data_IF_490982855161
#
_entry.id   IF_490982855161
#
_cell.length_a   1.000
_cell.length_b   1.000
_cell.length_c   1.000
_cell.angle_alpha   90.00
_cell.angle_beta   90.00
_cell.angle_gamma   90.00
#
_symmetry.space_group_name_H-M   'P 1'
#
loop_
_entity.id
_entity.type
_entity.pdbx_description
1 polymer ?
#
# COMPACT_ATOMS: atom_id res chain seq x y z
N UNK A 1 -5.70 -85.82 -87.83
CA UNK A 1 -4.42 -86.53 -89.07
C UNK A 1 -3.80 -86.19 -87.92
N UNK A 2 -3.26 -87.11 -87.23
CA UNK A 2 -1.86 -86.92 -86.38
C UNK A 2 -1.35 -86.20 -85.27
N UNK A 3 -1.74 -87.20 -83.78
CA UNK A 3 -1.42 -87.41 -82.68
C UNK A 3 0.41 -86.59 -82.49
N UNK A 4 0.84 -86.34 -81.65
CA UNK A 4 1.84 -86.29 -80.55
C UNK A 4 1.74 -85.68 -79.30
N UNK A 5 2.47 -86.11 -77.88
CA UNK A 5 2.41 -85.98 -76.62
C UNK A 5 3.81 -85.41 -76.40
N UNK A 6 3.59 -84.96 -75.65
CA UNK A 6 5.26 -85.05 -74.58
C UNK A 6 4.58 -83.82 -73.72
N UNK A 7 5.74 -83.59 -72.53
CA UNK A 7 5.93 -84.96 -71.23
C UNK A 7 5.75 -84.74 -69.90
N UNK A 8 5.55 -84.68 -69.03
CA UNK A 8 5.76 -84.50 -67.85
C UNK A 8 7.30 -84.53 -67.17
N UNK A 9 7.86 -83.74 -66.74
CA UNK A 9 8.83 -83.69 -65.85
C UNK A 9 8.51 -83.01 -64.52
N UNK A 10 8.97 -83.95 -63.34
CA UNK A 10 8.60 -83.49 -62.22
C UNK A 10 10.15 -82.77 -61.62
N UNK A 11 9.91 -81.14 -61.20
CA UNK A 11 10.82 -80.62 -60.84
C UNK A 11 11.03 -81.07 -59.18
N UNK A 12 11.63 -81.96 -59.08
CA UNK A 12 12.05 -82.18 -57.71
C UNK A 12 13.31 -81.47 -57.47
N UNK A 13 13.28 -80.26 -56.14
CA UNK A 13 14.21 -80.28 -55.28
C UNK A 13 15.31 -78.66 -55.72
N UNK A 14 14.42 -77.99 -55.10
CA UNK A 14 15.07 -76.31 -54.58
C UNK A 14 15.19 -76.40 -53.20
N UNK A 15 15.83 -76.51 -52.33
CA UNK A 15 15.59 -75.64 -51.00
C UNK A 15 15.82 -74.36 -50.78
N UNK A 16 14.61 -73.73 -50.51
CA UNK A 16 14.22 -72.20 -50.58
C UNK A 16 15.19 -71.58 -49.16
N UNK A 17 16.35 -71.43 -49.89
CA UNK A 17 17.29 -70.90 -48.63
C UNK A 17 16.79 -69.05 -48.80
N UNK A 18 16.00 -69.11 -48.05
CA UNK A 18 15.13 -67.69 -47.88
C UNK A 18 15.94 -67.01 -47.23
N UNK A 19 16.57 -65.82 -47.63
CA UNK A 19 17.07 -64.51 -47.03
C UNK A 19 16.78 -64.39 -46.00
N UNK A 20 17.18 -64.77 -44.65
CA UNK A 20 17.26 -63.90 -43.20
C UNK A 20 17.19 -62.08 -43.57
N UNK A 21 15.61 -61.87 -43.89
CA UNK A 21 15.75 -60.30 -43.41
C UNK A 21 16.53 -59.73 -42.61
N UNK A 22 16.73 -59.23 -42.03
CA UNK A 22 17.69 -58.28 -40.83
C UNK A 22 16.45 -57.74 -40.31
N UNK A 23 16.03 -57.73 -39.11
CA UNK A 23 14.70 -57.10 -38.29
C UNK A 23 14.83 -55.55 -39.24
N UNK A 24 13.59 -54.91 -39.15
CA UNK A 24 14.13 -53.62 -39.50
C UNK A 24 14.25 -52.64 -38.48
N UNK A 25 15.25 -51.35 -38.63
CA UNK A 25 15.50 -50.89 -37.39
C UNK A 25 14.49 -50.19 -36.71
N UNK A 26 14.33 -50.26 -35.23
CA UNK A 26 13.36 -49.75 -34.44
C UNK A 26 13.05 -48.79 -35.13
N UNK A 27 11.92 -48.25 -34.74
CA UNK A 27 11.31 -46.47 -35.41
C UNK A 27 11.90 -45.53 -34.04
N UNK A 28 12.66 -44.37 -34.29
CA UNK A 28 13.36 -43.38 -33.59
C UNK A 28 12.32 -43.37 -32.37
N UNK A 29 12.49 -43.20 -31.42
CA UNK A 29 11.79 -42.91 -30.28
C UNK A 29 11.57 -41.34 -30.73
N UNK A 30 9.85 -41.26 -30.51
CA UNK A 30 9.36 -40.21 -30.47
C UNK A 30 9.88 -38.95 -29.88
N UNK A 31 10.15 -37.96 -31.20
CA UNK A 31 10.56 -36.29 -29.75
C UNK A 31 9.88 -35.98 -28.96
N UNK A 32 9.97 -36.13 -27.77
CA UNK A 32 9.31 -35.50 -26.74
C UNK A 32 8.92 -34.35 -26.72
N UNK A 33 7.51 -34.13 -27.19
CA UNK A 33 6.90 -32.39 -27.58
C UNK A 33 7.43 -31.93 -26.32
N UNK A 34 8.19 -30.52 -26.77
CA UNK A 34 8.49 -29.49 -26.35
C UNK A 34 7.44 -28.59 -25.61
N UNK A 35 6.94 -28.53 -23.86
CA UNK A 35 6.54 -27.68 -23.91
C UNK A 35 6.40 -26.11 -24.51
N UNK A 36 5.62 -25.93 -25.97
CA UNK A 36 5.14 -24.96 -26.13
C UNK A 36 4.77 -23.51 -25.18
N UNK A 37 5.30 -22.62 -24.86
CA UNK A 37 5.28 -21.31 -24.05
C UNK A 37 3.44 -21.10 -24.32
N UNK A 38 1.90 -21.22 -24.20
CA UNK A 38 1.35 -20.78 -24.77
C UNK A 38 1.21 -19.38 -24.69
N UNK A 39 1.70 -18.57 -25.70
CA UNK A 39 1.55 -17.05 -25.98
C UNK A 39 -0.01 -16.38 -25.01
N UNK A 40 -0.74 -16.91 -24.88
CA UNK A 40 -1.94 -16.45 -24.10
C UNK A 40 -1.86 -16.81 -22.55
N UNK A 41 -0.96 -17.85 -21.98
CA UNK A 41 -0.85 -17.94 -20.92
C UNK A 41 0.33 -17.03 -20.50
N UNK A 42 0.99 -16.54 -21.37
CA UNK A 42 1.91 -15.20 -21.03
C UNK A 42 1.36 -14.04 -20.50
N UNK A 43 0.48 -13.59 -21.71
CA UNK A 43 -0.66 -12.53 -21.96
C UNK A 43 -1.37 -12.60 -20.89
N UNK A 44 -2.08 -13.50 -19.80
CA UNK A 44 -2.90 -13.78 -19.17
C UNK A 44 -2.15 -13.87 -17.56
N UNK A 45 -1.05 -13.88 -17.65
CA UNK A 45 -0.11 -13.61 -16.60
C UNK A 45 0.58 -12.18 -16.58
N UNK A 46 0.92 -11.83 -17.62
CA UNK A 46 0.88 -10.22 -17.30
C UNK A 46 -0.27 -9.34 -17.14
N UNK A 47 -1.22 -9.94 -17.62
CA UNK A 47 -2.53 -9.01 -17.33
C UNK A 47 -2.84 -9.38 -15.63
N UNK A 48 -2.50 -10.30 -15.19
CA UNK A 48 -3.22 -10.57 -13.45
C UNK A 48 -2.21 -10.27 -13.12
N UNK A 49 -0.44 -10.05 -13.10
CA UNK A 49 0.86 -9.21 -12.57
C UNK A 49 0.58 -8.14 -12.83
N UNK A 50 -0.07 -6.98 -14.19
CA UNK A 50 -0.57 -5.53 -13.75
C UNK A 50 -1.41 -5.06 -12.98
N UNK A 51 -2.50 -6.16 -12.95
CA UNK A 51 -3.76 -5.84 -12.13
C UNK A 51 -3.42 -6.14 -10.52
N UNK A 52 -2.37 -6.74 -10.44
CA UNK A 52 -2.15 -7.16 -8.80
C UNK A 52 -0.99 -5.93 -8.76
N UNK A 53 -0.43 -5.25 -9.23
CA UNK A 53 0.32 -3.88 -9.32
C UNK A 53 -0.55 -2.77 -8.83
N UNK A 54 -1.39 -2.70 -9.46
CA UNK A 54 -2.16 -1.84 -9.84
C UNK A 54 -3.43 -1.93 -9.04
N UNK A 55 -3.50 -3.22 -7.94
CA UNK A 55 -4.33 -3.24 -6.75
C UNK A 55 -3.05 -2.54 -5.81
N UNK A 56 -2.09 -3.39 -5.74
CA UNK A 56 -1.11 -2.80 -4.49
C UNK A 56 -1.08 -1.18 -4.11
N UNK A 57 -0.44 -0.47 -5.68
CA UNK A 57 -0.87 0.92 -5.51
C UNK A 57 -2.18 1.40 -5.33
N UNK A 58 -3.15 0.91 -5.34
CA UNK A 58 -4.35 2.05 -4.99
C UNK A 58 -4.37 1.39 -3.11
N UNK A 59 -4.37 0.06 -2.95
CA UNK A 59 -4.05 -0.16 -1.28
C UNK A 59 -2.75 0.49 -0.82
N UNK A 60 -2.01 1.22 -1.29
CA UNK A 60 -0.42 2.08 -0.60
C UNK A 60 -1.18 3.00 0.07
N UNK A 61 -1.17 3.16 1.56
CA UNK A 61 -1.49 4.00 2.23
C UNK A 61 -1.19 5.72 2.20
N UNK A 62 -2.30 6.17 1.61
CA UNK A 62 -1.81 7.54 1.50
C UNK A 62 -1.90 8.44 2.29
N UNK A 63 -0.91 9.67 3.04
CA UNK A 63 -0.85 10.74 4.03
C UNK A 63 -2.31 11.07 4.48
N UNK A 64 -2.80 10.80 5.73
CA UNK A 64 -4.53 11.88 5.89
C UNK A 64 -3.83 13.22 5.51
N UNK A 65 -4.74 13.77 4.94
CA UNK A 65 -5.02 15.07 4.68
C UNK A 65 -5.28 15.76 6.49
N UNK A 66 -4.48 16.77 7.52
CA UNK A 66 -5.18 17.55 8.39
C UNK A 66 -4.93 18.88 8.21
N UNK A 67 -6.20 19.21 8.36
CA UNK A 67 -6.50 20.54 8.30
C UNK A 67 -7.11 21.13 9.72
N UNK A 68 -6.47 22.47 10.27
CA UNK A 68 -6.68 22.98 11.27
C UNK A 68 -8.60 23.97 10.75
N UNK A 69 -9.39 23.59 11.76
CA UNK A 69 -10.55 24.46 11.47
C UNK A 69 -10.57 25.43 12.44
N UNK A 70 -10.10 25.29 14.06
CA UNK A 70 -10.68 26.57 14.92
C UNK A 70 -9.82 26.29 15.28
N UNK A 71 -9.34 27.49 16.17
CA UNK A 71 -8.14 27.88 17.11
C UNK A 71 -8.41 28.61 18.58
N UNK A 72 -8.70 28.27 19.60
CA UNK A 72 -9.06 29.03 20.59
C UNK A 72 -8.21 29.08 21.78
N UNK A 73 -7.94 30.20 22.52
CA UNK A 73 -7.12 30.08 23.54
C UNK A 73 -8.14 29.82 25.05
N UNK A 74 -7.59 29.00 25.74
CA UNK A 74 -8.31 28.19 26.58
C UNK A 74 -7.99 28.56 27.75
N UNK A 75 -6.45 28.91 28.35
CA UNK A 75 -6.01 29.79 29.78
C UNK A 75 -4.37 29.96 29.48
N UNK A 76 -4.45 30.95 30.21
CA UNK A 76 -2.96 31.60 30.04
C UNK A 76 -2.69 31.04 31.93
N UNK A 77 -1.30 30.65 32.05
CA UNK A 77 -0.90 30.36 32.99
C UNK A 77 0.05 31.46 33.58
N UNK A 78 0.77 32.12 34.09
CA UNK A 78 1.89 33.18 34.60
C UNK A 78 2.68 32.08 36.10
N UNK A 79 3.51 31.60 35.88
CA UNK A 79 4.64 31.27 37.07
C UNK A 79 5.57 31.90 36.98
N UNK A 80 5.37 32.54 38.36
CA UNK A 80 6.77 33.72 38.99
C UNK A 80 7.51 33.07 39.53
N UNK A 81 7.30 31.86 39.97
CA UNK A 81 8.21 31.26 41.22
C UNK A 81 7.92 29.59 41.11
N UNK A 82 9.22 28.66 40.45
CA UNK A 82 10.52 29.52 41.36
C UNK A 82 11.02 30.38 39.68
N UNK A 83 12.43 31.52 39.94
CA UNK A 83 13.02 31.75 38.70
C UNK A 83 13.57 30.65 37.68
N UNK A 84 13.21 31.13 36.46
CA UNK A 84 12.77 31.87 35.78
C UNK A 84 11.36 32.17 35.54
N UNK A 85 10.42 33.19 35.59
CA UNK A 85 9.15 33.73 35.19
C UNK A 85 8.86 32.38 33.99
N UNK A 86 7.76 31.79 33.75
CA UNK A 86 7.19 31.17 33.06
C UNK A 86 6.43 31.80 32.63
N UNK A 87 5.25 31.80 31.42
CA UNK A 87 4.83 32.09 30.79
C UNK A 87 4.20 30.69 30.18
N UNK A 88 3.08 30.32 30.46
CA UNK A 88 2.25 28.50 29.90
C UNK A 88 0.92 29.37 29.37
N UNK A 89 0.78 28.92 27.98
CA UNK A 89 -0.46 29.17 27.37
C UNK A 89 -0.69 27.79 26.91
N UNK A 90 -2.27 27.77 27.11
CA UNK A 90 -3.15 26.73 26.55
C UNK A 90 -4.52 26.87 25.74
N UNK A 91 -4.22 26.24 24.77
CA UNK A 91 -5.15 26.47 23.60
C UNK A 91 -5.77 25.09 23.27
N UNK A 92 -7.10 25.37 23.20
CA UNK A 92 -7.86 24.52 22.39
C UNK A 92 -7.95 24.38 20.98
N UNK A 93 -7.63 23.47 19.97
CA UNK A 93 -7.83 23.54 18.28
C UNK A 93 -8.63 22.48 18.11
N UNK A 94 -9.25 22.61 17.05
CA UNK A 94 -9.81 22.17 16.63
C UNK A 94 -9.18 21.60 15.02
N UNK A 95 -8.79 20.06 14.62
CA UNK A 95 -8.38 19.97 13.92
C UNK A 95 -9.52 18.46 13.06
N UNK A 96 -9.11 19.05 11.71
CA UNK A 96 -10.17 17.79 10.87
C UNK A 96 -9.04 17.03 10.30
N UNK A 97 -9.36 16.11 10.20
CA UNK A 97 -8.31 14.90 9.48
C UNK A 97 -9.70 14.01 8.35
N UNK A 98 -9.14 14.00 7.21
CA UNK A 98 -9.74 13.68 6.42
C UNK A 98 -8.91 12.33 5.76
N UNK A 99 -9.43 11.05 6.18
CA UNK A 99 -8.82 10.38 5.38
C UNK A 99 -9.05 10.29 3.97
N UNK A 100 -8.46 10.03 2.97
CA UNK A 100 -8.01 10.00 1.56
C UNK A 100 -8.20 8.61 1.32
N UNK A 101 -7.81 7.43 2.12
CA UNK A 101 -7.95 5.80 1.62
C UNK A 101 -9.04 5.65 2.31
N UNK A 102 -9.38 4.12 1.35
CA UNK A 102 -10.73 3.79 1.11
C UNK A 102 -10.65 2.51 2.00
N UNK A 103 -9.89 2.60 3.22
CA UNK A 103 -9.88 1.73 4.12
C UNK A 103 -10.44 2.80 5.51
N UNK A 104 -11.09 2.12 6.83
CA UNK A 104 -11.01 3.17 7.80
C UNK A 104 -9.69 2.97 8.63
N UNK A 105 -9.27 3.84 9.28
CA UNK A 105 -8.71 3.96 10.16
C UNK A 105 -8.74 4.11 11.92
N UNK A 106 -8.12 3.68 12.28
CA UNK A 106 -7.82 4.01 13.66
C UNK A 106 -6.93 4.23 14.22
N UNK A 107 -6.84 5.53 15.26
CA UNK A 107 -5.65 5.97 15.63
C UNK A 107 -6.23 5.97 17.14
N UNK A 108 -4.73 5.82 18.16
CA UNK A 108 -4.83 5.35 19.33
C UNK A 108 -4.54 6.92 19.61
N UNK A 109 -3.54 7.46 19.22
CA UNK A 109 -2.68 8.78 19.97
C UNK A 109 -2.01 9.67 18.31
N UNK A 110 -2.67 10.62 18.36
CA UNK A 110 -2.08 11.73 17.36
C UNK A 110 -1.10 12.37 18.01
N UNK A 111 0.33 12.53 17.39
CA UNK A 111 1.13 14.08 17.84
C UNK A 111 1.38 14.57 16.94
N UNK A 112 0.71 15.89 17.19
CA UNK A 112 0.83 17.06 15.90
C UNK A 112 2.33 17.90 16.28
N UNK A 113 3.24 18.14 15.68
CA UNK A 113 3.82 19.29 15.98
C UNK A 113 3.44 20.95 15.32
N UNK A 114 3.06 21.79 15.98
CA UNK A 114 2.28 22.71 15.80
C UNK A 114 3.71 24.13 15.13
N UNK A 115 4.49 24.21 13.64
CA UNK A 115 5.12 25.24 13.25
C UNK A 115 4.53 26.32 12.74
N UNK A 116 4.97 27.65 13.42
CA UNK A 116 4.65 28.58 13.09
C UNK A 116 5.55 29.77 12.34
N UNK A 117 5.43 30.31 11.31
CA UNK A 117 7.05 30.64 10.65
C UNK A 117 8.52 30.80 11.13
N UNK A 118 8.74 29.60 11.13
CA UNK A 118 9.84 28.92 11.49
C UNK A 118 10.10 28.69 13.16
N UNK A 119 8.96 28.95 14.07
CA UNK A 119 8.87 28.85 15.14
C UNK A 119 8.00 27.57 15.42
N UNK A 120 8.98 26.79 16.32
CA UNK A 120 8.19 25.41 16.90
C UNK A 120 7.13 26.23 18.42
N UNK A 121 5.30 26.10 18.06
CA UNK A 121 5.09 26.72 18.63
C UNK A 121 4.36 25.35 19.96
N UNK A 122 4.83 24.54 19.82
CA UNK A 122 4.75 23.22 20.56
C UNK A 122 4.05 21.98 19.91
N UNK A 123 3.99 20.63 20.75
CA UNK A 123 3.78 19.37 20.53
C UNK A 123 2.17 18.91 20.81
N UNK A 124 1.21 19.13 20.40
CA UNK A 124 -0.22 18.46 20.66
C UNK A 124 0.03 17.32 20.92
N UNK A 125 -0.31 16.73 21.77
CA UNK A 125 -1.14 15.26 21.86
C UNK A 125 -2.82 15.16 21.79
N UNK A 126 -3.38 14.63 20.61
CA UNK A 126 -4.66 14.41 20.69
C UNK A 126 -4.91 12.68 21.30
N UNK A 127 -5.51 12.58 22.17
CA UNK A 127 -6.05 11.56 22.59
C UNK A 127 -7.13 10.93 21.19
N UNK A 128 -6.82 9.72 20.37
CA UNK A 128 -7.65 9.06 19.20
C UNK A 128 -8.80 8.09 19.65
N UNK A 129 -9.79 8.38 19.98
CA UNK A 129 -10.73 7.08 20.48
C UNK A 129 -11.78 6.86 19.30
N UNK A 130 -11.56 7.90 18.11
CA UNK A 130 -12.68 7.49 17.13
C UNK A 130 -11.80 7.03 15.66
N UNK A 131 -12.72 5.78 14.94
CA UNK A 131 -12.20 5.42 13.81
C UNK A 131 -12.69 6.28 13.04
N UNK A 132 -11.83 6.37 11.91
CA UNK A 132 -12.06 7.65 11.11
C UNK A 132 -12.70 6.69 9.72
N UNK A 133 -13.42 7.01 9.19
CA UNK A 133 -14.13 6.14 7.89
C UNK A 133 -13.42 6.21 6.57
N UNK A 134 -13.68 5.48 6.15
CA UNK A 134 -12.92 5.73 4.50
C UNK A 134 -13.50 6.11 3.97
N UNK A 135 -12.79 7.52 3.34
CA UNK A 135 -12.57 8.26 2.60
C UNK A 135 -13.00 9.89 3.20
N UNK A 136 -13.52 9.09 4.89
CA UNK A 136 -14.41 10.34 6.04
C UNK A 136 -13.25 11.20 6.40
N UNK A 137 -14.17 12.26 6.99
CA UNK A 137 -13.61 13.10 7.88
C UNK A 137 -13.50 13.37 9.58
N UNK A 138 -13.35 13.71 9.80
CA UNK A 138 -13.40 13.55 10.82
C UNK A 138 -12.82 15.04 12.18
N UNK A 139 -13.20 15.37 12.90
CA UNK A 139 -13.06 16.40 14.03
C UNK A 139 -12.42 16.12 15.23
N UNK A 140 -11.50 16.28 15.37
CA UNK A 140 -10.96 15.78 17.06
C UNK A 140 -10.46 17.10 17.61
N UNK A 141 -10.53 17.19 18.69
CA UNK A 141 -10.64 18.11 19.70
C UNK A 141 -8.88 18.10 20.70
N UNK A 142 -8.31 19.09 20.59
CA UNK A 142 -6.78 19.01 20.69
C UNK A 142 -6.49 19.83 21.76
N UNK A 143 -5.48 19.56 22.69
CA UNK A 143 -4.98 20.71 23.53
C UNK A 143 -3.54 21.35 23.25
N UNK A 144 -3.30 22.51 22.60
CA UNK A 144 -1.61 22.76 22.60
C UNK A 144 -1.10 23.26 23.85
N UNK A 145 0.14 23.23 24.65
CA UNK A 145 0.43 24.49 25.48
C UNK A 145 2.09 24.87 24.91
N UNK A 146 2.14 26.09 24.93
CA UNK A 146 3.04 26.65 24.51
C UNK A 146 3.40 27.36 25.32
N UNK A 147 5.16 28.03 25.35
CA UNK A 147 5.56 28.68 26.36
C UNK A 147 5.75 29.90 25.78
N UNK A 148 4.43 30.78 26.44
CA UNK A 148 4.40 31.75 25.98
C UNK A 148 5.70 33.21 26.42
N UNK A 149 6.50 32.98 27.25
CA UNK A 149 7.95 33.89 27.12
C UNK A 149 8.50 34.06 25.96
N UNK A 150 8.73 33.27 24.91
CA UNK A 150 8.89 33.26 23.76
C UNK A 150 8.11 33.89 22.48
N UNK A 151 6.75 33.22 22.62
CA UNK A 151 5.94 33.11 21.13
C UNK A 151 4.76 33.84 21.80
N UNK A 152 4.23 34.52 22.28
CA UNK A 152 3.63 35.05 23.18
C UNK A 152 2.74 36.02 21.54
N UNK A 153 3.23 36.42 20.72
CA UNK A 153 3.18 37.67 19.51
C UNK A 153 2.73 36.64 18.50
N UNK A 154 3.15 34.99 18.43
CA UNK A 154 2.86 34.51 17.18
C UNK A 154 1.74 34.01 17.00
N UNK A 155 1.78 33.36 18.84
CA UNK A 155 0.37 32.55 19.10
C UNK A 155 -0.71 33.71 18.67
N UNK A 156 -0.93 34.86 18.94
CA UNK A 156 -1.73 36.04 19.06
C UNK A 156 -2.01 35.91 17.18
N UNK A 157 -1.74 35.86 16.23
CA UNK A 157 -1.35 36.22 15.13
C UNK A 157 -1.79 34.97 14.34
N UNK A 158 -1.40 34.07 15.19
CA UNK A 158 -1.93 32.35 14.55
C UNK A 158 -3.54 32.25 14.98
N UNK A 159 -3.57 32.66 15.95
CA UNK A 159 -5.71 32.70 15.78
C UNK A 159 -6.13 33.94 14.92
N UNK A 160 -5.39 34.91 14.76
CA UNK A 160 -5.86 35.74 13.89
C UNK A 160 -5.98 35.40 12.23
N UNK A 161 -4.67 35.03 11.63
CA UNK A 161 -4.49 34.08 10.94
C UNK A 161 -5.59 32.94 10.24
N UNK A 162 -5.80 32.06 11.34
CA UNK A 162 -6.51 30.94 11.30
C UNK A 162 -8.36 31.12 11.31
N UNK A 163 -8.49 32.58 12.06
CA UNK A 163 -9.97 33.10 11.66
C UNK A 163 -10.45 33.76 10.59
N UNK A 164 -9.01 34.21 10.06
CA UNK A 164 -9.29 34.56 8.50
C UNK A 164 -9.32 33.62 7.42
N UNK A 165 -8.84 32.11 8.10
CA UNK A 165 -8.92 31.04 7.22
C UNK A 165 -7.66 30.72 6.37
N UNK A 166 -6.46 31.38 6.67
CA UNK A 166 -4.99 31.44 5.72
C UNK A 166 -4.21 30.92 6.68
N UNK A 167 -4.10 29.62 6.72
CA UNK A 167 -2.56 29.15 7.39
C UNK A 167 -2.66 27.28 6.99
N UNK A 168 -1.34 27.53 6.18
CA UNK A 168 -0.82 26.19 6.71
C UNK A 168 0.27 25.84 7.21
N UNK A 169 0.04 25.37 7.91
CA UNK A 169 1.07 24.73 9.12
C UNK A 169 1.84 24.00 8.74
N UNK A 170 3.11 24.37 8.76
CA UNK A 170 4.16 23.23 8.21
C UNK A 170 4.31 22.87 10.10
N UNK A 171 3.38 20.97 9.44
CA UNK A 171 2.91 19.99 10.75
C UNK A 171 4.06 18.82 10.47
N UNK A 172 4.77 18.88 11.51
CA UNK A 172 5.47 17.37 11.40
C UNK A 172 4.20 16.58 12.34
N UNK A 173 3.23 15.25 12.09
CA UNK A 173 2.86 14.98 12.16
C UNK A 173 2.82 13.02 12.31
N UNK A 174 3.19 13.10 13.72
CA UNK A 174 3.64 11.66 14.35
C UNK A 174 2.13 10.57 15.18
N UNK A 175 1.55 9.96 13.58
CA UNK A 175 0.60 9.17 13.68
C UNK A 175 0.74 7.66 14.12
N UNK A 176 0.54 7.58 15.52
CA UNK A 176 -0.02 5.86 15.76
C UNK A 176 -1.15 5.59 15.90
N UNK A 177 -1.17 4.45 15.31
CA UNK A 177 -2.54 3.85 15.10
C UNK A 177 -2.20 2.75 14.12
N UNK A 178 -3.71 2.37 14.00
CA UNK A 178 -4.22 0.58 13.73
C UNK A 178 -4.97 0.66 12.09
N UNK A 179 -4.54 0.36 11.25
CA UNK A 179 -4.93 0.37 9.62
C UNK A 179 -5.54 -0.93 9.48
N UNK A 180 -7.01 -0.85 9.24
CA UNK A 180 -7.81 -1.98 8.60
C UNK A 180 -7.99 -2.51 7.49
N UNK A 181 -6.89 -3.19 7.29
CA UNK A 181 -7.22 -3.70 5.30
C UNK A 181 -7.54 -5.16 5.74
N UNK A 182 -8.61 -5.00 4.84
CA UNK A 182 -9.24 -6.56 4.55
C UNK A 182 -9.04 -7.69 5.46
N UNK A 183 -9.70 -7.04 7.02
CA UNK A 183 -9.83 -7.92 8.26
C UNK A 183 -8.68 -8.25 9.08
N UNK A 184 -7.29 -7.46 8.89
CA UNK A 184 -6.07 -7.20 9.14
C UNK A 184 -6.20 -6.38 9.96
N UNK A 185 -5.42 -6.34 11.11
CA UNK A 185 -5.11 -5.26 11.30
C UNK A 185 -3.49 -4.74 11.88
N UNK A 186 -3.35 -3.58 10.83
CA UNK A 186 -1.77 -3.58 10.33
C UNK A 186 -1.30 -2.22 11.29
N UNK A 187 -0.59 -2.74 12.30
CA UNK A 187 0.01 -1.16 13.03
C UNK A 187 1.12 -0.52 12.44
N UNK A 188 0.54 0.76 12.17
CA UNK A 188 0.88 1.96 11.07
C UNK A 188 1.85 3.25 12.17
N UNK A 189 2.44 3.78 12.10
CA UNK A 189 3.57 4.51 12.74
C UNK A 189 4.24 5.20 11.50
N UNK A 190 3.89 6.25 11.39
CA UNK A 190 4.11 7.52 9.89
C UNK A 190 4.19 8.51 10.54
N UNK A 191 5.81 8.95 9.56
CA UNK A 191 6.12 10.36 10.37
C UNK A 191 5.72 11.27 9.13
N UNK A 192 5.52 12.00 8.60
CA UNK A 192 5.22 12.54 8.07
C UNK A 192 5.40 13.85 8.74
#
# INVERSE_FOLDING_TARGET
MWFKPGADYAVIGQPLLFPLRAPDPDPDPNPNPKPHPCRHCLFLLLLLLLVLLALLFIIWPTSPDVSLVTLRLKRIRISTTPPPISITILMGLQIKIRNRDFFPLEYKRVRVSIGYRGNDLGKVKVKGSDRIPARGTTLMKAELKVDGARVVRDVVKLIEDVAHGGITFDTETRIKGTLFIFGFLIPIQTFW
#
